data_IF_776981143715
#
_entry.id   IF_776981143715
#
_cell.length_a   1.000
_cell.length_b   1.000
_cell.length_c   1.000
_cell.angle_alpha   90.00
_cell.angle_beta   90.00
_cell.angle_gamma   90.00
#
_symmetry.space_group_name_H-M   'P 1'
#
loop_
_entity.id
_entity.type
_entity.pdbx_description
1 polymer ?
#
# COMPACT_ATOMS: atom_id res chain seq x y z
N UNK A 1 -28.69 39.60 -33.44
CA UNK A 1 -27.72 39.51 -33.22
C UNK A 1 -27.03 40.65 -32.48
N UNK A 2 -26.95 39.77 -30.73
CA UNK A 2 -26.18 40.53 -30.11
C UNK A 2 -24.96 39.94 -29.27
N UNK A 3 -24.29 39.87 -28.79
CA UNK A 3 -22.52 39.74 -28.55
C UNK A 3 -22.74 39.06 -27.30
N UNK A 4 -22.75 37.23 -27.01
CA UNK A 4 -21.75 36.54 -26.19
C UNK A 4 -20.81 37.32 -25.49
N UNK A 5 -20.75 37.46 -23.89
CA UNK A 5 -20.12 37.89 -23.20
C UNK A 5 -19.06 36.76 -22.68
N UNK A 6 -17.69 36.78 -22.91
CA UNK A 6 -17.11 34.99 -22.51
C UNK A 6 -16.48 35.92 -20.90
N UNK A 7 -17.00 35.76 -19.84
CA UNK A 7 -16.72 36.05 -18.59
C UNK A 7 -15.25 35.25 -18.51
N UNK A 8 -14.01 35.66 -18.86
CA UNK A 8 -12.38 35.12 -18.31
C UNK A 8 -12.77 34.62 -16.56
N UNK A 9 -12.83 33.49 -16.48
CA UNK A 9 -12.68 32.66 -15.10
C UNK A 9 -11.43 32.63 -14.76
N UNK A 10 -10.76 33.63 -14.03
CA UNK A 10 -9.72 33.69 -12.98
C UNK A 10 -9.55 32.50 -12.36
N UNK A 11 -9.00 31.36 -12.74
CA UNK A 11 -9.15 30.19 -11.91
C UNK A 11 -7.66 31.04 -10.29
N UNK A 12 -8.44 30.83 -9.38
CA UNK A 12 -8.13 31.42 -7.91
C UNK A 12 -7.65 29.60 -7.34
N UNK A 13 -6.20 29.31 -7.63
CA UNK A 13 -5.65 28.20 -6.90
C UNK A 13 -5.61 28.61 -5.65
N UNK A 14 -7.09 28.28 -4.79
CA UNK A 14 -7.07 28.43 -3.38
C UNK A 14 -6.23 27.33 -3.19
N UNK A 15 -5.71 27.65 -1.70
CA UNK A 15 -5.17 26.89 -0.88
C UNK A 15 -5.82 25.82 0.13
N UNK A 16 -5.97 24.86 0.88
CA UNK A 16 -6.68 24.00 1.41
C UNK A 16 -7.30 25.00 2.22
N UNK A 17 -9.13 24.53 1.88
CA UNK A 17 -10.09 25.07 3.13
C UNK A 17 -9.64 24.61 4.55
N UNK A 18 -9.99 25.54 5.27
CA UNK A 18 -9.81 25.20 7.03
C UNK A 18 -8.46 25.06 7.74
N UNK A 19 -7.40 24.83 6.73
CA UNK A 19 -5.99 24.20 7.17
C UNK A 19 -5.88 25.16 8.54
N UNK A 20 -5.14 24.23 9.26
CA UNK A 20 -4.13 24.56 10.22
C UNK A 20 -2.41 24.96 10.13
N UNK A 21 -2.00 24.70 8.50
CA UNK A 21 -0.68 25.10 8.27
C UNK A 21 -0.82 26.34 6.99
N UNK A 22 0.10 26.99 6.74
CA UNK A 22 0.27 27.86 5.72
C UNK A 22 0.58 27.01 4.19
N UNK A 23 0.66 27.66 3.10
CA UNK A 23 1.05 27.18 2.45
C UNK A 23 2.22 26.87 1.74
N UNK A 24 3.33 28.09 2.51
CA UNK A 24 4.62 27.79 3.50
C UNK A 24 5.39 26.15 3.55
N UNK A 25 4.52 26.10 4.75
CA UNK A 25 4.46 24.79 5.29
C UNK A 25 4.16 23.85 4.23
N UNK A 26 3.16 23.44 3.36
CA UNK A 26 3.24 22.59 2.83
C UNK A 26 4.01 22.89 1.87
N UNK A 27 5.05 23.38 1.08
CA UNK A 27 5.62 23.64 -0.09
C UNK A 27 6.74 23.12 0.35
N UNK A 28 7.26 23.69 1.63
CA UNK A 28 8.48 22.86 2.23
C UNK A 28 8.52 21.27 2.74
N UNK A 29 7.00 20.97 3.42
CA UNK A 29 6.60 19.18 3.28
C UNK A 29 6.89 18.38 1.75
N UNK A 30 6.43 19.41 0.98
CA UNK A 30 6.64 18.14 -0.14
C UNK A 30 8.04 18.59 -1.03
N UNK A 31 8.60 19.13 -0.60
CA UNK A 31 9.22 19.86 -1.59
C UNK A 31 10.42 18.75 -0.87
N UNK A 32 10.53 18.16 0.66
CA UNK A 32 11.40 17.38 1.68
C UNK A 32 11.21 16.22 1.02
N UNK A 33 9.98 15.50 1.11
CA UNK A 33 9.69 14.37 0.18
C UNK A 33 10.24 14.26 -0.68
N UNK A 34 10.12 15.02 -1.68
CA UNK A 34 10.25 14.68 -3.12
C UNK A 34 11.92 14.97 -3.35
N UNK A 35 12.42 15.70 -2.50
CA UNK A 35 14.18 15.63 -2.44
C UNK A 35 14.41 13.98 -2.37
N UNK A 36 13.87 13.62 -0.68
CA UNK A 36 14.12 12.16 -0.22
C UNK A 36 14.02 11.08 -1.56
N UNK A 37 12.76 11.34 -2.26
CA UNK A 37 12.37 10.31 -3.56
C UNK A 37 13.39 10.71 -4.14
N UNK A 38 13.68 11.27 -5.03
CA UNK A 38 14.70 11.84 -5.79
C UNK A 38 16.00 10.94 -5.49
N UNK A 39 16.27 11.18 -4.23
CA UNK A 39 17.70 10.75 -3.55
C UNK A 39 17.67 8.94 -3.71
N UNK A 40 16.59 8.26 -3.43
CA UNK A 40 16.26 7.18 -3.41
C UNK A 40 16.40 6.67 -4.93
N UNK A 41 15.70 7.31 -5.85
CA UNK A 41 15.35 6.98 -6.93
C UNK A 41 17.47 6.69 -7.72
N UNK A 42 17.66 7.82 -7.41
CA UNK A 42 19.06 8.13 -7.66
C UNK A 42 19.97 7.27 -6.95
N UNK A 43 19.93 6.56 -5.91
CA UNK A 43 20.80 6.07 -5.87
C UNK A 43 21.56 6.30 -4.59
N UNK A 44 21.31 7.31 -4.20
CA UNK A 44 21.92 8.69 -3.02
C UNK A 44 21.58 8.23 -1.44
N UNK A 45 20.88 7.33 -1.58
CA UNK A 45 20.59 6.75 0.07
C UNK A 45 21.02 5.60 0.62
N UNK A 46 21.87 5.70 1.26
CA UNK A 46 22.48 4.66 2.22
C UNK A 46 21.56 4.11 3.65
N UNK A 47 21.59 2.71 3.45
CA UNK A 47 21.03 1.97 4.84
C UNK A 47 22.49 1.61 5.69
N UNK A 48 22.19 1.02 6.87
CA UNK A 48 23.21 0.67 7.43
C UNK A 48 24.39 -0.36 6.85
N UNK A 49 24.13 -0.93 6.09
CA UNK A 49 24.89 -1.84 4.86
C UNK A 49 25.47 -1.26 4.52
N UNK A 50 24.99 -0.77 2.93
CA UNK A 50 25.16 -0.29 1.91
C UNK A 50 24.21 1.12 0.82
N UNK A 51 24.42 1.25 -0.06
CA UNK A 51 23.74 2.42 -0.67
C UNK A 51 22.82 1.21 -1.19
N UNK A 52 21.15 2.04 -1.17
CA UNK A 52 19.95 1.36 -1.53
C UNK A 52 20.23 1.64 -3.17
N UNK A 53 19.31 0.77 -3.66
CA UNK A 53 19.39 0.05 -5.08
C UNK A 53 18.74 1.80 -5.64
N UNK A 54 19.13 1.99 -6.99
CA UNK A 54 18.52 3.09 -7.79
C UNK A 54 16.65 2.67 -7.68
N UNK A 55 15.83 3.21 -7.88
CA UNK A 55 14.47 3.34 -8.30
C UNK A 55 14.22 3.55 -9.66
N UNK A 56 13.26 2.74 -10.75
CA UNK A 56 12.68 2.96 -11.95
C UNK A 56 11.55 3.58 -12.22
N UNK A 57 10.96 3.75 -11.17
CA UNK A 57 9.05 4.04 -11.07
C UNK A 57 9.01 4.78 -9.82
N UNK A 58 9.90 5.44 -9.42
CA UNK A 58 9.81 6.11 -8.41
C UNK A 58 8.89 7.19 -8.42
N UNK A 59 7.27 7.46 -8.18
CA UNK A 59 6.57 8.70 -8.26
C UNK A 59 7.15 10.08 -7.93
N UNK A 60 6.56 11.16 -8.11
CA UNK A 60 7.08 12.43 -7.26
C UNK A 60 5.13 12.85 -6.65
N UNK A 61 5.47 13.17 -5.22
CA UNK A 61 4.22 13.23 -4.09
C UNK A 61 3.78 15.00 -4.66
N UNK A 62 2.37 14.45 -4.54
CA UNK A 62 1.86 16.20 -5.09
C UNK A 62 0.32 15.74 -3.80
N UNK A 63 0.77 17.48 -3.61
CA UNK A 63 -0.87 18.01 -2.32
C UNK A 63 -1.77 17.35 -2.37
N UNK A 64 -2.21 16.97 -1.41
CA UNK A 64 -3.86 16.88 -1.78
C UNK A 64 -4.46 17.32 -0.27
N UNK A 65 -5.11 18.26 -0.07
CA UNK A 65 -6.43 18.57 0.77
C UNK A 65 -7.24 18.07 1.39
N UNK A 66 -7.31 17.12 0.37
CA UNK A 66 -8.43 16.28 1.50
C UNK A 66 -7.81 15.07 2.78
N UNK A 67 -6.48 14.57 2.06
CA UNK A 67 -5.45 14.00 2.54
C UNK A 67 -5.00 14.86 3.83
N UNK A 68 -4.79 15.85 3.73
CA UNK A 68 -4.23 16.66 4.74
C UNK A 68 -5.57 17.02 6.02
N UNK A 69 -6.89 17.76 5.72
CA UNK A 69 -8.22 17.77 6.06
C UNK A 69 -8.71 16.65 6.96
N UNK A 70 -7.84 15.02 6.40
CA UNK A 70 -7.77 14.02 7.48
C UNK A 70 -7.08 14.11 8.18
N UNK A 71 -5.77 14.29 8.12
CA UNK A 71 -4.46 14.29 8.78
C UNK A 71 -4.87 15.23 10.25
N UNK A 72 -5.48 16.32 9.86
CA UNK A 72 -5.58 17.29 10.72
C UNK A 72 -6.75 16.99 11.45
N UNK A 73 -7.78 16.74 11.47
CA UNK A 73 -8.65 16.00 12.00
C UNK A 73 -8.69 14.76 12.79
N UNK A 74 -7.33 13.71 12.52
CA UNK A 74 -6.47 12.70 13.72
C UNK A 74 -5.89 13.73 14.37
N UNK A 75 -4.95 14.47 13.98
CA UNK A 75 -4.18 15.38 15.48
C UNK A 75 -4.83 16.32 15.97
N UNK A 76 -6.09 16.68 15.68
CA UNK A 76 -6.95 17.59 16.21
C UNK A 76 -7.38 16.62 17.78
N UNK A 77 -7.19 15.44 17.62
CA UNK A 77 -7.55 14.83 18.94
C UNK A 77 -6.25 14.53 20.12
N UNK A 78 -5.38 14.98 19.84
CA UNK A 78 -4.54 14.88 20.76
C UNK A 78 -3.78 13.57 21.41
N UNK A 79 -3.83 12.44 20.56
CA UNK A 79 -3.55 11.22 20.70
C UNK A 79 -2.32 10.57 19.51
N UNK A 80 -1.29 10.08 20.35
CA UNK A 80 -0.04 10.05 19.30
C UNK A 80 -0.64 8.28 19.48
N UNK A 81 -1.73 8.60 18.30
CA UNK A 81 -1.44 7.18 18.16
C UNK A 81 -1.81 7.23 16.17
N UNK A 82 -1.87 5.94 15.54
CA UNK A 82 -2.33 5.67 14.39
C UNK A 82 -3.82 5.85 14.46
N UNK A 83 -4.80 6.58 13.13
CA UNK A 83 -5.72 6.54 12.39
C UNK A 83 -6.69 4.82 12.82
N UNK A 84 -7.88 4.75 12.79
CA UNK A 84 -7.72 3.29 12.06
C UNK A 84 -7.97 3.56 10.83
N UNK A 85 -7.55 2.50 9.60
CA UNK A 85 -7.80 2.09 8.61
C UNK A 85 -8.84 3.12 7.86
N UNK A 86 -10.31 2.35 8.72
CA UNK A 86 -11.39 3.35 8.10
C UNK A 86 -11.55 4.96 8.22
N UNK A 87 -10.93 5.11 9.44
CA UNK A 87 -11.09 7.01 9.00
C UNK A 87 -10.07 7.29 8.39
N UNK A 88 -9.41 7.02 7.96
CA UNK A 88 -8.28 7.53 6.75
C UNK A 88 -8.78 6.72 5.29
N UNK A 89 -9.32 5.87 4.89
CA UNK A 89 -9.80 5.52 4.16
C UNK A 89 -8.46 4.43 3.52
N UNK A 90 -7.80 3.69 4.20
CA UNK A 90 -7.01 3.10 3.87
C UNK A 90 -5.78 3.48 3.69
N UNK A 91 -5.22 4.67 3.26
CA UNK A 91 -4.72 5.72 3.14
C UNK A 91 -3.23 5.04 4.63
N UNK A 92 -1.85 5.49 3.61
CA UNK A 92 -0.72 5.37 4.93
C UNK A 92 -0.45 6.12 5.66
N UNK A 93 -0.10 6.33 6.51
CA UNK A 93 0.03 7.25 7.67
C UNK A 93 2.05 6.95 8.18
N UNK A 94 2.05 7.87 8.43
CA UNK A 94 3.64 8.46 9.59
C UNK A 94 2.56 9.41 10.40
N UNK A 95 3.33 9.32 11.61
CA UNK A 95 3.21 9.93 12.87
C UNK A 95 4.83 10.51 13.27
N UNK A 96 4.86 11.28 14.08
CA UNK A 96 5.75 11.94 15.39
C UNK A 96 5.36 12.84 16.21
N UNK A 97 5.95 12.53 17.06
CA UNK A 97 5.33 13.78 18.55
C UNK A 97 6.89 14.05 18.88
N UNK A 98 7.02 15.02 19.20
CA UNK A 98 8.00 15.83 20.41
C UNK A 98 7.37 16.43 21.78
N UNK A 99 8.81 16.99 22.96
CA UNK A 99 7.83 17.32 23.90
C UNK A 99 8.94 18.70 23.66
N UNK A 100 7.84 20.27 23.86
CA UNK A 100 8.99 21.38 23.90
C UNK A 100 8.43 21.76 25.24
N UNK A 101 9.56 22.55 25.93
CA UNK A 101 9.25 23.60 27.22
C UNK A 101 8.37 24.97 26.16
N UNK A 102 9.04 25.35 25.52
CA UNK A 102 9.14 26.58 24.66
C UNK A 102 7.68 26.32 23.91
N UNK A 103 7.02 27.88 23.81
CA UNK A 103 6.23 27.75 22.93
C UNK A 103 6.29 27.50 21.24
N UNK A 104 5.67 26.68 20.67
CA UNK A 104 6.41 25.97 19.67
C UNK A 104 6.03 26.62 18.13
N UNK A 105 7.07 27.66 17.79
CA UNK A 105 7.18 29.15 17.36
C UNK A 105 6.99 28.22 15.41
N UNK A 106 5.88 28.51 15.13
CA UNK A 106 5.50 27.68 13.79
C UNK A 106 6.77 27.94 12.26
N UNK A 107 7.44 29.13 12.80
CA UNK A 107 8.78 29.63 11.66
C UNK A 107 9.66 28.13 11.76
N UNK A 108 10.28 27.23 12.20
CA UNK A 108 10.92 26.42 11.74
C UNK A 108 11.04 24.89 11.73
N UNK A 109 11.17 24.86 10.66
CA UNK A 109 10.64 22.94 10.03
C UNK A 109 12.11 22.34 11.19
N UNK A 110 11.59 21.20 11.74
CA UNK A 110 12.41 20.59 12.52
C UNK A 110 13.04 19.59 10.78
N UNK A 111 14.19 19.71 10.78
CA UNK A 111 14.92 19.42 9.65
C UNK A 111 14.74 17.61 9.80
N UNK A 112 14.14 17.33 10.92
CA UNK A 112 13.70 15.71 11.26
C UNK A 112 12.71 15.56 11.18
N UNK A 113 11.72 16.24 10.79
CA UNK A 113 10.35 15.99 11.57
C UNK A 113 9.12 16.86 10.43
N UNK A 114 8.53 15.23 10.00
CA UNK A 114 7.92 16.19 8.58
C UNK A 114 6.25 16.33 8.72
N UNK A 115 5.75 17.36 9.19
CA UNK A 115 4.83 17.91 8.38
C UNK A 115 3.15 17.97 9.08
N UNK A 116 2.65 18.55 9.22
CA UNK A 116 1.21 19.10 9.95
C UNK A 116 1.02 19.45 11.32
N UNK A 117 1.18 20.56 11.97
CA UNK A 117 1.59 21.35 13.20
C UNK A 117 -0.04 21.32 13.73
N UNK A 118 -0.04 20.05 14.53
CA UNK A 118 -1.04 20.21 15.67
C UNK A 118 -0.54 20.42 17.07
N UNK A 119 -0.59 21.38 17.81
CA UNK A 119 -0.56 21.80 19.01
C UNK A 119 -1.05 21.28 20.02
N UNK A 120 -0.65 20.17 20.42
CA UNK A 120 -1.10 19.43 21.49
C UNK A 120 -0.99 20.21 23.09
N UNK A 121 -1.60 21.00 24.02
CA UNK A 121 -1.69 21.47 24.86
C UNK A 121 -2.28 20.71 26.21
N UNK A 122 -0.94 19.72 26.55
CA UNK A 122 -1.23 19.01 27.84
C UNK A 122 -0.27 19.91 29.40
N UNK A 123 -1.10 20.37 29.96
CA UNK A 123 -0.95 20.91 31.67
C UNK A 123 0.68 21.63 31.38
N UNK A 124 0.93 22.75 31.02
CA UNK A 124 2.78 22.94 30.90
C UNK A 124 3.47 22.77 30.09
N UNK A 125 3.20 21.23 29.02
CA UNK A 125 3.69 20.84 28.06
C UNK A 125 3.46 21.01 26.91
N UNK A 126 3.85 21.46 26.25
CA UNK A 126 3.45 21.48 24.38
C UNK A 126 4.05 20.47 23.89
N UNK A 127 3.24 19.44 23.45
CA UNK A 127 2.90 17.97 22.55
C UNK A 127 3.15 18.17 21.34
N UNK A 128 3.71 19.01 20.42
CA UNK A 128 3.51 18.36 19.30
C UNK A 128 3.51 17.49 18.64
N UNK A 129 2.02 17.41 17.37
CA UNK A 129 1.95 15.89 17.13
C UNK A 129 1.60 16.43 15.86
N UNK A 130 2.59 15.64 14.68
CA UNK A 130 2.97 15.52 13.00
C UNK A 130 2.01 14.22 12.63
N UNK A 131 1.30 14.55 11.60
CA UNK A 131 0.28 13.47 11.14
C UNK A 131 0.78 13.66 9.81
N UNK A 132 0.90 12.46 8.67
CA UNK A 132 1.08 12.23 7.49
C UNK A 132 0.24 11.51 7.12
N UNK A 133 -0.48 11.49 5.86
CA UNK A 133 -1.10 10.58 5.06
C UNK A 133 -0.89 10.51 3.97
N UNK A 134 -0.76 9.42 3.38
CA UNK A 134 -0.60 8.93 1.90
C UNK A 134 -1.50 8.65 0.98
N UNK A 135 -1.74 9.12 -0.22
CA UNK A 135 -2.33 8.45 -1.10
C UNK A 135 -1.57 6.95 -1.37
N UNK A 136 -1.97 5.69 -1.04
CA UNK A 136 -0.91 4.93 -0.63
C UNK A 136 -0.91 3.69 1.06
N UNK A 137 -1.53 2.66 1.07
CA UNK A 137 -0.92 2.38 1.81
C UNK A 137 0.28 1.20 1.59
N UNK A 138 1.70 2.01 1.84
CA UNK A 138 2.85 1.17 1.97
C UNK A 138 2.84 0.00 2.65
N UNK A 139 4.09 -0.38 3.45
CA UNK A 139 4.64 -1.37 4.41
C UNK A 139 3.61 -2.79 4.28
N UNK A 140 3.83 -2.98 3.42
CA UNK A 140 2.90 -4.66 3.18
C UNK A 140 4.10 -5.22 2.84
N UNK A 141 4.46 -6.31 4.06
CA UNK A 141 5.22 -7.26 4.22
C UNK A 141 5.62 -8.27 3.27
N UNK A 142 7.03 -8.53 2.94
CA UNK A 142 7.16 -9.08 1.64
C UNK A 142 7.19 -8.74 0.40
N UNK A 143 6.79 -7.38 0.19
CA UNK A 143 6.72 -6.67 -0.86
C UNK A 143 7.82 -5.48 -0.90
N UNK A 144 8.61 -5.30 -2.58
CA UNK A 144 9.77 -4.26 -2.76
C UNK A 144 8.89 -3.07 -2.14
N UNK A 145 9.90 -2.25 -1.60
CA UNK A 145 9.52 -0.63 -1.20
C UNK A 145 9.21 0.08 -2.59
N UNK A 146 10.34 -0.12 -3.33
CA UNK A 146 10.66 -0.24 -5.15
C UNK A 146 10.67 -0.59 -5.83
N UNK A 147 10.65 -0.71 -7.16
CA UNK A 147 11.58 -1.82 -7.82
C UNK A 147 12.82 -1.02 -8.67
N UNK A 148 13.71 -1.59 -8.04
CA UNK A 148 15.07 -1.58 -8.96
C UNK A 148 15.43 -0.98 -10.15
N UNK A 149 16.24 -0.56 -10.59
CA UNK A 149 16.45 0.27 -12.10
C UNK A 149 16.76 1.69 -12.38
N UNK A 150 17.22 1.65 -13.37
CA UNK A 150 17.76 3.26 -13.80
C UNK A 150 16.85 4.27 -13.84
N UNK A 151 16.85 5.54 -12.99
CA UNK A 151 15.56 6.51 -12.64
C UNK A 151 14.66 6.48 -13.94
N UNK A 152 13.32 6.63 -13.80
CA UNK A 152 12.54 6.84 -14.60
C UNK A 152 12.23 5.76 -15.87
N UNK A 153 13.03 5.12 -15.50
CA UNK A 153 12.76 3.82 -16.78
C UNK A 153 11.69 2.57 -17.02
N UNK A 154 10.91 2.90 -16.25
CA UNK A 154 9.87 2.05 -15.55
C UNK A 154 8.17 3.35 -15.80
N UNK A 155 8.62 4.53 -15.70
CA UNK A 155 7.68 5.50 -16.17
C UNK A 155 6.42 5.29 -16.59
N UNK A 156 6.92 5.02 -18.05
CA UNK A 156 6.01 4.71 -19.01
C UNK A 156 4.81 3.75 -18.45
N UNK A 157 5.09 2.82 -17.61
CA UNK A 157 3.39 2.28 -17.44
C UNK A 157 2.81 2.47 -16.90
N UNK A 158 2.75 3.80 -17.00
CA UNK A 158 1.52 5.11 -16.58
C UNK A 158 1.28 5.75 -17.79
N UNK A 159 0.04 5.33 -18.28
CA UNK A 159 0.22 6.33 -19.37
C UNK A 159 -0.19 7.71 -19.31
N UNK A 160 0.41 8.45 -19.50
CA UNK A 160 0.83 9.79 -19.87
C UNK A 160 1.77 10.34 -18.33
N UNK A 161 2.66 9.58 -18.05
CA UNK A 161 3.43 10.02 -16.84
C UNK A 161 5.06 10.02 -17.85
N UNK A 162 5.37 11.45 -17.22
CA UNK A 162 6.45 11.97 -17.74
C UNK A 162 7.98 11.48 -16.64
N UNK A 163 9.32 11.58 -16.83
CA UNK A 163 10.18 11.95 -15.74
C UNK A 163 10.78 13.33 -15.40
N UNK A 164 10.76 13.44 -14.44
CA UNK A 164 11.05 14.70 -13.97
C UNK A 164 12.21 14.72 -12.58
N UNK A 165 13.17 15.06 -12.93
CA UNK A 165 14.15 15.54 -11.96
C UNK A 165 14.52 13.89 -11.42
N UNK A 166 14.35 12.78 -12.33
CA UNK A 166 14.24 11.83 -11.98
C UNK A 166 13.18 10.86 -11.64
N UNK A 167 11.61 11.64 -10.90
CA UNK A 167 11.21 10.89 -10.81
C UNK A 167 9.95 11.19 -11.81
N UNK A 168 8.96 10.17 -11.43
CA UNK A 168 7.64 9.78 -12.75
C UNK A 168 6.67 10.99 -12.03
N UNK A 169 6.65 11.80 -12.87
CA UNK A 169 5.27 12.88 -12.71
C UNK A 169 4.06 12.59 -13.54
N UNK A 170 2.97 13.32 -13.87
CA UNK A 170 1.96 12.73 -14.57
C UNK A 170 1.18 11.33 -14.58
N UNK A 171 0.11 11.38 -15.06
CA UNK A 171 -0.85 10.45 -15.17
C UNK A 171 -1.93 10.68 -13.65
N UNK A 172 -3.12 10.82 -14.07
CA UNK A 172 -3.96 10.28 -12.58
C UNK A 172 -3.50 9.14 -12.21
N UNK A 173 -3.18 9.11 -10.94
CA UNK A 173 -3.47 7.58 -10.04
C UNK A 173 -4.82 7.64 -10.46
N UNK A 174 -5.18 6.68 -11.19
CA UNK A 174 -6.86 6.24 -10.75
C UNK A 174 -7.20 5.59 -9.52
N UNK A 175 -8.28 6.49 -9.22
CA UNK A 175 -7.81 7.24 -7.54
C UNK A 175 -7.92 5.61 -6.25
N UNK A 176 -7.27 5.92 -4.97
CA UNK A 176 -6.83 5.07 -4.74
C UNK A 176 -7.97 5.23 -3.56
N UNK A 177 -9.49 4.77 -4.27
CA UNK A 177 -10.39 3.96 -3.97
C UNK A 177 -10.57 2.50 -4.82
N UNK A 178 -11.56 1.49 -4.02
CA UNK A 178 -11.27 0.45 -4.54
C UNK A 178 -12.62 0.68 -5.74
N UNK A 179 -12.30 0.32 -7.33
CA UNK A 179 -13.35 1.00 -8.05
C UNK A 179 -14.25 -0.47 -7.78
N UNK A 180 -15.57 -0.88 -8.43
CA UNK A 180 -16.38 -1.76 -8.06
C UNK A 180 -16.15 -2.24 -9.62
N UNK A 181 -15.32 -3.31 -9.64
CA UNK A 181 -15.55 -4.13 -11.20
C UNK A 181 -15.52 -5.37 -10.04
N UNK A 182 -16.40 -6.03 -10.94
CA UNK A 182 -16.62 -7.21 -11.32
C UNK A 182 -15.61 -8.49 -12.33
N UNK A 183 -15.00 -9.07 -11.41
CA UNK A 183 -14.08 -10.08 -12.01
C UNK A 183 -14.76 -10.63 -13.32
N UNK A 184 -13.60 -10.97 -14.00
CA UNK A 184 -14.12 -11.43 -15.78
C UNK A 184 -13.94 -13.15 -15.57
N UNK A 185 -14.41 -13.76 -16.59
CA UNK A 185 -14.02 -14.78 -16.12
C UNK A 185 -12.81 -15.62 -16.73
N UNK A 186 -11.74 -14.56 -17.53
CA UNK A 186 -10.31 -14.77 -17.77
C UNK A 186 -9.65 -14.70 -16.66
N UNK A 187 -9.89 -13.41 -15.69
CA UNK A 187 -9.56 -13.83 -14.29
C UNK A 187 -9.61 -14.49 -13.52
N UNK A 188 -10.73 -14.97 -12.98
CA UNK A 188 -11.23 -16.11 -12.44
C UNK A 188 -10.26 -17.67 -12.99
N UNK A 189 -10.38 -17.56 -14.29
CA UNK A 189 -9.71 -18.56 -14.33
C UNK A 189 -7.91 -18.72 -14.32
N UNK A 190 -7.86 -17.38 -14.36
CA UNK A 190 -6.19 -17.18 -13.97
C UNK A 190 -6.00 -17.24 -12.53
N UNK A 191 -6.66 -17.03 -11.68
CA UNK A 191 -6.11 -17.11 -10.21
C UNK A 191 -6.57 -18.89 -9.96
N UNK A 192 -7.48 -19.53 -10.63
CA UNK A 192 -7.10 -20.86 -10.35
C UNK A 192 -6.63 -21.46 -10.74
N UNK A 193 -5.97 -21.30 -11.50
CA UNK A 193 -4.81 -22.30 -12.92
C UNK A 193 -3.83 -22.00 -12.04
N UNK A 194 -3.49 -20.83 -11.57
CA UNK A 194 -2.04 -19.99 -10.44
C UNK A 194 -1.81 -21.22 -9.35
N UNK A 195 -3.09 -21.10 -8.47
CA UNK A 195 -3.58 -22.12 -7.50
C UNK A 195 -3.39 -23.54 -7.71
N UNK A 196 -3.91 -24.03 -8.74
CA UNK A 196 -3.79 -25.79 -9.05
C UNK A 196 -2.29 -25.88 -9.75
N UNK A 197 -1.45 -24.99 -10.30
CA UNK A 197 -0.10 -24.88 -10.60
C UNK A 197 0.74 -25.46 -9.86
N UNK A 198 0.84 -24.11 -8.46
CA UNK A 198 1.57 -24.67 -7.75
C UNK A 198 0.67 -25.51 -6.20
N UNK A 199 -0.29 -26.32 -6.28
CA UNK A 199 -0.75 -27.51 -5.70
C UNK A 199 0.34 -28.34 -6.34
N UNK A 200 -0.36 -28.62 -7.88
CA UNK A 200 0.67 -29.54 -8.63
C UNK A 200 2.37 -29.83 -8.36
N UNK A 201 2.88 -28.25 -8.52
CA UNK A 201 4.53 -28.43 -7.91
C UNK A 201 4.35 -29.07 -6.85
N UNK A 202 3.75 -28.85 -5.72
CA UNK A 202 4.43 -29.33 -4.50
C UNK A 202 3.59 -30.74 -4.33
N UNK A 203 2.72 -31.28 -5.10
CA UNK A 203 2.34 -32.91 -5.05
C UNK A 203 3.72 -33.51 -6.41
N UNK A 204 4.06 -32.65 -6.98
CA UNK A 204 5.19 -33.47 -7.45
C UNK A 204 6.45 -33.84 -7.26
N UNK A 205 6.72 -33.13 -5.69
CA UNK A 205 7.57 -33.13 -4.99
C UNK A 205 8.93 -31.90 -5.90
N UNK A 206 8.72 -31.40 -6.91
CA UNK A 206 9.60 -30.77 -7.49
C UNK A 206 10.30 -29.42 -6.58
N UNK A 207 11.47 -29.89 -6.20
CA UNK A 207 11.84 -28.98 -4.95
C UNK A 207 12.38 -27.77 -5.66
N UNK A 208 11.68 -26.62 -4.86
CA UNK A 208 12.38 -25.32 -5.58
C UNK A 208 14.17 -25.28 -5.19
N UNK A 209 15.16 -25.06 -5.74
CA UNK A 209 16.61 -25.07 -5.20
C UNK A 209 16.43 -24.46 -3.79
N UNK A 210 17.00 -24.87 -2.61
CA UNK A 210 17.20 -24.47 -1.11
C UNK A 210 16.33 -24.80 -0.72
N UNK A 211 15.08 -25.53 -1.06
CA UNK A 211 14.10 -26.17 -0.14
C UNK A 211 13.59 -27.58 -0.19
N UNK A 212 13.60 -28.07 1.10
CA UNK A 212 13.65 -29.70 1.15
C UNK A 212 12.25 -29.48 1.25
N UNK A 213 10.94 -29.81 0.74
CA UNK A 213 9.54 -29.88 1.67
C UNK A 213 9.45 -31.45 1.23
N UNK A 214 8.45 -32.24 1.81
CA UNK A 214 8.10 -33.69 2.11
C UNK A 214 6.97 -33.37 0.80
N UNK A 215 6.79 -34.47 0.05
CA UNK A 215 5.86 -34.64 -1.26
C UNK A 215 4.24 -34.93 -0.59
N UNK A 216 3.81 -33.85 -0.88
CA UNK A 216 2.34 -34.08 -0.17
C UNK A 216 1.71 -34.47 -1.28
N UNK A 217 1.44 -36.04 -1.59
CA UNK A 217 1.29 -36.95 -2.30
C UNK A 217 -0.14 -37.10 -2.87
N UNK A 218 -0.58 -36.26 -2.32
CA UNK A 218 -2.18 -36.09 -1.83
C UNK A 218 -3.11 -34.49 -2.41
N UNK A 219 -3.06 -33.28 -3.34
CA UNK A 219 -3.56 -32.41 -3.68
C UNK A 219 -4.74 -32.28 -4.42
N UNK A 220 -5.94 -32.33 -3.82
CA UNK A 220 -6.94 -31.69 -4.54
C UNK A 220 -6.80 -31.00 -5.61
N UNK A 221 -7.08 -31.06 -7.37
CA UNK A 221 -7.76 -30.53 -7.85
C UNK A 221 -8.81 -28.93 -7.27
N UNK A 222 -8.29 -28.10 -7.13
CA UNK A 222 -9.60 -26.90 -6.97
C UNK A 222 -10.78 -26.84 -7.92
N UNK A 223 -11.59 -26.74 -7.83
CA UNK A 223 -12.77 -26.64 -8.73
C UNK A 223 -13.09 -25.19 -8.44
N UNK A 224 -13.32 -24.26 -9.64
CA UNK A 224 -14.51 -23.35 -10.16
C UNK A 224 -15.48 -23.37 -8.94
N UNK A 225 -15.50 -22.35 -7.80
CA UNK A 225 -16.57 -22.41 -7.18
C UNK A 225 -17.14 -20.97 -7.34
N UNK A 226 -18.37 -20.98 -7.92
CA UNK A 226 -18.88 -19.73 -8.09
C UNK A 226 -19.46 -19.22 -7.11
N UNK A 227 -19.60 -19.08 -5.52
CA UNK A 227 -20.11 -19.07 -4.70
C UNK A 227 -19.58 -18.64 -3.88
N UNK A 228 -17.78 -19.03 -3.67
CA UNK A 228 -16.61 -18.22 -3.33
C UNK A 228 -16.24 -16.64 -3.98
N UNK A 229 -16.32 -17.29 -5.06
CA UNK A 229 -16.14 -15.82 -5.70
C UNK A 229 -17.00 -14.78 -5.46
N UNK A 230 -18.42 -15.00 -5.79
CA UNK A 230 -19.39 -13.89 -5.39
C UNK A 230 -19.39 -13.50 -3.95
N UNK A 231 -19.05 -14.37 -3.21
CA UNK A 231 -19.09 -13.98 -1.59
C UNK A 231 -17.51 -13.19 -1.59
N UNK A 232 -16.50 -13.57 -2.04
CA UNK A 232 -15.04 -12.65 -2.24
C UNK A 232 -15.41 -11.45 -3.01
N UNK A 233 -16.13 -11.69 -3.61
CA UNK A 233 -16.34 -9.82 -4.56
C UNK A 233 -16.67 -9.17 -3.77
N UNK A 234 -18.05 -9.40 -3.14
CA UNK A 234 -18.91 -9.18 -2.23
C UNK A 234 -17.93 -8.14 -1.22
N UNK A 235 -16.80 -9.07 -0.29
CA UNK A 235 -15.95 -8.53 0.48
C UNK A 235 -15.34 -7.43 0.28
N UNK A 236 -14.63 -7.72 -0.92
CA UNK A 236 -13.57 -6.36 -1.54
C UNK A 236 -14.12 -5.26 -1.73
N UNK A 237 -15.50 -5.50 -2.69
CA UNK A 237 -16.30 -4.29 -2.18
C UNK A 237 -16.78 -3.33 -1.64
N UNK A 238 -16.36 -3.84 -0.17
CA UNK A 238 -16.15 -2.58 0.73
C UNK A 238 -15.06 -1.99 1.01
N UNK A 239 -14.09 -2.54 0.21
CA UNK A 239 -12.73 -1.65 0.10
C UNK A 239 -11.92 -1.76 1.26
N UNK A 240 -12.12 -2.64 2.30
CA UNK A 240 -11.38 -2.79 3.27
C UNK A 240 -10.38 -3.83 3.62
N UNK A 241 -9.43 -3.11 3.73
CA UNK A 241 -8.29 -4.48 3.65
C UNK A 241 -8.16 -5.09 4.85
N UNK A 242 -8.60 -6.17 5.67
CA UNK A 242 -9.61 -7.01 6.36
C UNK A 242 -9.64 -7.96 6.29
N UNK A 243 -9.83 -9.17 7.11
CA UNK A 243 -10.44 -10.61 6.80
C UNK A 243 -11.91 -10.22 7.43
N UNK A 244 -13.13 -10.63 6.76
CA UNK A 244 -14.12 -10.95 6.52
C UNK A 244 -13.99 -11.50 7.93
N UNK A 245 -15.69 -11.30 8.51
CA UNK A 245 -16.23 -11.92 9.73
C UNK A 245 -16.12 -14.03 9.16
N UNK A 246 -15.89 -14.37 9.71
CA UNK A 246 -16.04 -16.34 9.99
C UNK A 246 -17.82 -16.68 9.17
N UNK A 247 -18.33 -15.79 9.66
CA UNK A 247 -20.07 -15.69 9.33
C UNK A 247 -20.60 -15.27 7.75
N UNK A 248 -19.87 -14.07 7.63
CA UNK A 248 -19.75 -13.86 6.63
C UNK A 248 -19.20 -14.53 4.99
N UNK A 249 -18.42 -15.38 5.32
CA UNK A 249 -17.51 -16.23 4.67
C UNK A 249 -18.01 -17.66 4.95
N UNK A 250 -19.16 -17.91 5.46
CA UNK A 250 -19.44 -19.39 5.68
C UNK A 250 -17.92 -20.25 6.19
N UNK A 251 -17.54 -19.75 7.05
CA UNK A 251 -16.53 -20.78 7.23
C UNK A 251 -15.46 -20.78 6.90
N UNK A 252 -15.20 -20.62 5.16
CA UNK A 252 -14.30 -20.53 4.15
C UNK A 252 -12.96 -19.99 4.99
N UNK A 253 -12.17 -20.57 4.63
CA UNK A 253 -10.56 -19.85 4.43
C UNK A 253 -10.90 -18.42 3.55
N UNK A 254 -9.85 -17.66 4.09
CA UNK A 254 -9.77 -16.95 3.36
C UNK A 254 -7.84 -15.81 2.90
N UNK A 255 -7.92 -15.47 1.57
CA UNK A 255 -6.40 -14.93 1.44
C UNK A 255 -6.70 -13.57 0.64
N UNK A 256 -5.82 -11.96 1.59
CA UNK A 256 -6.45 -11.18 1.01
C UNK A 256 -4.80 -10.53 0.46
N UNK A 257 -5.09 -9.71 -0.79
CA UNK A 257 -4.27 -8.99 -1.65
C UNK A 257 -4.28 -7.68 -1.56
N UNK A 258 -3.84 -7.17 -1.38
CA UNK A 258 -3.76 -5.50 -1.89
C UNK A 258 -2.44 -5.00 -2.51
N UNK A 259 -2.26 -4.20 -3.46
CA UNK A 259 -1.14 -3.57 -4.26
C UNK A 259 -1.86 -2.24 -4.75
N UNK A 260 -0.61 -1.15 -4.96
CA UNK A 260 -0.97 0.02 -5.65
C UNK A 260 -1.42 -0.20 -7.12
N UNK A 261 -2.00 0.23 -7.53
CA UNK A 261 -2.48 0.44 -8.63
C UNK A 261 -2.92 1.74 -9.28
N UNK A 262 -3.12 1.95 -10.74
CA UNK A 262 -3.84 3.05 -11.81
C UNK A 262 -4.22 2.47 -12.72
N UNK A 263 -4.14 1.17 -13.25
CA UNK A 263 -4.62 0.61 -14.52
C UNK A 263 -5.97 -0.05 -13.91
N UNK A 264 -6.84 -0.74 -14.61
CA UNK A 264 -8.11 -1.76 -14.29
C UNK A 264 -7.69 -2.97 -13.89
N UNK A 265 -8.21 -3.70 -13.26
CA UNK A 265 -7.53 -4.93 -13.02
C UNK A 265 -7.55 -6.07 -14.28
N UNK A 266 -6.62 -6.89 -14.24
CA UNK A 266 -6.43 -7.95 -15.56
C UNK A 266 -6.12 -9.15 -14.56
N UNK A 267 -5.52 -10.12 -15.58
CA UNK A 267 -5.13 -11.34 -14.94
C UNK A 267 -3.68 -11.20 -14.51
N UNK A 268 -2.74 -10.28 -14.70
CA UNK A 268 -1.34 -10.47 -14.36
C UNK A 268 -1.83 -9.95 -12.62
N UNK A 269 -2.49 -9.77 -12.12
CA UNK A 269 -2.83 -9.39 -10.77
C UNK A 269 -3.12 -10.19 -9.99
N UNK A 270 -3.90 -11.28 -10.85
CA UNK A 270 -4.58 -12.63 -9.84
C UNK A 270 -3.38 -13.51 -9.66
N UNK A 271 -2.53 -13.59 -10.70
CA UNK A 271 -1.04 -14.27 -11.03
C UNK A 271 -0.56 -13.76 -9.86
N UNK A 272 -0.41 -12.42 -9.77
CA UNK A 272 0.81 -11.57 -9.42
C UNK A 272 0.25 -11.78 -7.50
N UNK A 273 -1.33 -12.15 -7.07
CA UNK A 273 -1.83 -12.06 -5.78
C UNK A 273 -1.26 -13.84 -4.89
N UNK A 274 -1.81 -14.48 -6.09
CA UNK A 274 -1.25 -15.82 -6.03
C UNK A 274 0.27 -16.63 -6.32
N UNK A 275 1.13 -16.02 -6.32
CA UNK A 275 2.70 -15.63 -6.53
C UNK A 275 2.74 -15.37 -5.22
N UNK A 276 2.05 -14.12 -4.59
CA UNK A 276 2.95 -13.77 -3.32
C UNK A 276 2.14 -14.42 -2.21
N UNK A 277 0.77 -15.16 -1.88
CA UNK A 277 0.35 -16.26 -1.23
C UNK A 277 1.44 -17.51 -1.24
N UNK A 278 1.52 -17.55 -2.77
CA UNK A 278 2.97 -18.58 -2.27
C UNK A 278 4.51 -18.56 -1.82
N UNK A 279 4.91 -17.65 -2.40
CA UNK A 279 5.92 -17.14 -1.56
C UNK A 279 6.38 -17.09 -0.45
N UNK A 280 5.46 -17.27 0.37
CA UNK A 280 5.54 -17.09 1.71
C UNK A 280 5.99 -18.47 2.32
N UNK A 281 5.67 -19.62 1.60
CA UNK A 281 6.89 -21.33 1.72
C UNK A 281 8.30 -20.68 1.71
N UNK A 282 9.00 -19.15 1.05
CA UNK A 282 10.23 -18.96 1.32
C UNK A 282 10.96 -18.58 2.95
N UNK A 283 10.17 -18.16 3.89
CA UNK A 283 10.01 -17.91 5.06
C UNK A 283 9.63 -19.34 5.55
N UNK A 284 9.27 -20.36 5.45
CA UNK A 284 9.54 -21.23 5.81
C UNK A 284 11.26 -21.99 6.34
N UNK A 285 11.51 -21.95 7.20
CA UNK A 285 13.19 -22.39 7.43
C UNK A 285 13.06 -24.04 7.57
N UNK A 286 12.07 -24.38 8.52
CA UNK A 286 12.73 -26.25 8.39
C UNK A 286 11.51 -26.96 8.70
N UNK A 287 10.29 -26.97 8.63
CA UNK A 287 9.18 -27.71 8.95
C UNK A 287 8.10 -27.99 8.33
N UNK A 288 7.23 -28.82 8.03
CA UNK A 288 6.58 -29.43 7.23
C UNK A 288 4.99 -29.48 8.43
N UNK A 289 5.60 -28.48 9.52
CA UNK A 289 3.94 -28.64 10.55
C UNK A 289 3.86 -27.24 10.96
N UNK A 290 2.63 -26.84 10.88
CA UNK A 290 2.46 -25.58 11.11
C UNK A 290 2.30 -25.44 12.97
N UNK A 291 3.26 -25.49 13.16
CA UNK A 291 3.63 -25.48 14.87
C UNK A 291 3.91 -23.54 15.06
N UNK A 292 4.68 -23.46 16.19
CA UNK A 292 4.22 -22.09 16.75
C UNK A 292 5.39 -21.70 15.85
N UNK A 293 6.44 -22.25 15.80
CA UNK A 293 7.33 -21.53 14.76
C UNK A 293 7.43 -20.97 13.66
N UNK A 294 6.21 -21.66 12.93
CA UNK A 294 5.75 -20.87 11.59
C UNK A 294 5.35 -19.64 11.97
N UNK A 295 4.57 -19.48 13.35
CA UNK A 295 4.52 -18.02 13.36
C UNK A 295 5.46 -17.38 13.62
N UNK A 296 6.57 -17.95 14.20
CA UNK A 296 7.92 -16.89 14.88
C UNK A 296 8.38 -16.23 13.44
N UNK A 297 8.16 -17.42 11.80
CA UNK A 297 8.93 -16.85 11.29
C UNK A 297 8.73 -15.88 10.02
N UNK A 298 6.97 -16.06 10.20
CA UNK A 298 6.67 -14.33 9.59
C UNK A 298 5.22 -15.04 9.02
N UNK A 299 4.37 -14.55 8.45
CA UNK A 299 2.81 -14.50 8.35
C UNK A 299 3.02 -15.64 7.07
N UNK A 300 3.07 -17.00 7.24
CA UNK A 300 3.04 -18.05 6.40
C UNK A 300 1.70 -18.73 5.84
N UNK A 301 0.42 -18.08 6.37
CA UNK A 301 -0.82 -18.40 6.56
C UNK A 301 -1.79 -18.19 5.18
N UNK A 302 -1.29 -17.33 4.26
CA UNK A 302 -1.62 -17.64 2.94
C UNK A 302 -1.37 -18.78 2.14
N UNK A 303 0.25 -18.66 2.14
CA UNK A 303 0.62 -20.47 1.49
C UNK A 303 0.31 -21.92 2.41
N UNK A 304 -0.22 -21.81 3.12
CA UNK A 304 -0.72 -22.69 4.14
C UNK A 304 -2.15 -23.11 3.65
N UNK A 305 -3.18 -21.73 3.57
CA UNK A 305 -3.58 -22.13 2.79
C UNK A 305 -4.39 -22.12 1.24
N UNK A 306 -3.01 -21.86 0.31
CA UNK A 306 -3.01 -22.02 -0.94
C UNK A 306 -3.02 -23.58 -0.38
N UNK A 307 -2.18 -24.48 0.11
CA UNK A 307 -1.85 -25.76 0.27
C UNK A 307 -2.70 -26.56 0.63
N UNK A 308 -3.79 -25.89 1.45
CA UNK A 308 -4.01 -27.23 2.68
C UNK A 308 -5.16 -28.10 1.81
N UNK A 309 -4.81 -29.28 2.65
CA UNK A 309 -5.66 -30.62 2.03
C UNK A 309 -7.07 -30.91 2.92
N UNK A 310 -7.83 -31.19 2.51
CA UNK A 310 -9.17 -31.89 2.93
C UNK A 310 -8.71 -33.05 3.39
N UNK A 311 -8.36 -33.52 4.79
CA UNK A 311 -8.56 -34.85 5.31
C UNK A 311 -10.07 -35.44 5.06
N UNK A 312 -10.60 -36.45 4.19
CA UNK A 312 -11.31 -36.84 4.15
C UNK A 312 -12.05 -37.43 5.33
#
# INVERSE_FOLDING_TARGET
MALLAILNIQMVDAGCRASRISDSERAEILNLHNQYRTALATGLVSNKKARMPRGNNIRKLEWDCNLEATAQRWAENCVFEHSTKSFRNNAGENLYAYWSSSDIKRSGVCSSCFTIYFECQFDFINQPLIKLIFHGSGNFINKDIYESGKPCSKCARYPGSKCQNNLCVGAQIVGAGCQRSQISDSERAEILNSHNSYRSTLAAGRKKPGFNHPIFKILSRLINYILSFATAQRWAENCVFEHSTKSFRNNAGENLYAYWRSTTIDRRHMKAAATAWWDEVKLMFTTTNFSNYARTAGMIGHFTQVSFIFKK
#
